data_IF_575462065737
#
_entry.id   IF_575462065737
#
_cell.length_a   1.000
_cell.length_b   1.000
_cell.length_c   1.000
_cell.angle_alpha   90.00
_cell.angle_beta   90.00
_cell.angle_gamma   90.00
#
_symmetry.space_group_name_H-M   'P 1'
#
loop_
_entity.id
_entity.type
_entity.pdbx_description
1 polymer ?
#
# COMPACT_ATOMS: atom_id res chain seq x y z
N UNK A 1 -43.72 2.28 16.68
CA UNK A 1 -42.66 1.98 16.46
C UNK A 1 -41.97 3.22 15.63
N UNK A 2 -41.29 3.98 16.46
CA UNK A 2 -40.69 5.15 16.12
C UNK A 2 -40.13 5.33 14.76
N UNK A 3 -40.63 5.96 13.82
CA UNK A 3 -40.00 5.87 12.51
C UNK A 3 -39.09 6.62 12.68
N UNK A 4 -37.45 6.63 12.54
CA UNK A 4 -36.50 7.63 12.66
C UNK A 4 -36.35 8.15 11.50
N UNK A 5 -37.16 9.73 11.48
CA UNK A 5 -37.15 10.84 10.72
C UNK A 5 -35.79 10.82 10.14
N UNK A 6 -35.07 10.16 9.58
CA UNK A 6 -34.16 9.62 8.50
C UNK A 6 -33.63 11.57 7.48
N UNK A 7 -33.67 12.08 8.27
CA UNK A 7 -33.29 13.60 7.48
C UNK A 7 -32.63 13.37 6.37
N UNK A 8 -31.26 13.00 6.81
CA UNK A 8 -30.06 12.98 6.38
C UNK A 8 -30.62 11.99 4.95
N UNK A 9 -30.39 12.69 4.28
CA UNK A 9 -29.94 11.55 2.44
C UNK A 9 -28.39 10.93 2.58
N UNK A 10 -27.65 11.85 2.83
CA UNK A 10 -25.98 11.50 2.54
C UNK A 10 -24.97 12.12 3.67
N UNK A 11 -23.83 12.54 3.41
CA UNK A 11 -22.59 13.02 4.14
C UNK A 11 -22.03 13.36 3.00
N UNK A 12 -21.45 14.56 2.89
CA UNK A 12 -20.43 14.87 2.50
C UNK A 12 -18.80 14.96 3.51
N UNK A 13 -18.06 14.06 2.74
CA UNK A 13 -16.55 14.52 3.91
C UNK A 13 -15.74 15.60 2.90
N UNK A 14 -15.36 16.19 3.59
CA UNK A 14 -13.86 16.83 3.30
C UNK A 14 -12.63 17.21 3.37
N UNK A 15 -11.35 16.79 2.97
CA UNK A 15 -10.35 16.52 3.79
C UNK A 15 -9.30 17.35 2.80
N UNK A 16 -8.20 17.72 3.35
CA UNK A 16 -7.28 18.18 2.72
C UNK A 16 -5.93 17.77 3.57
N UNK A 17 -4.78 17.98 3.10
CA UNK A 17 -3.10 17.85 3.21
C UNK A 17 -2.74 18.68 3.80
N UNK A 18 -1.76 18.96 5.22
CA UNK A 18 -1.00 19.84 5.55
C UNK A 18 0.06 19.26 6.58
N UNK A 19 0.94 20.24 6.62
CA UNK A 19 2.44 19.82 7.25
C UNK A 19 2.24 20.77 8.60
N UNK A 20 0.97 21.64 9.13
CA UNK A 20 1.27 22.28 10.51
C UNK A 20 0.67 21.71 11.22
N UNK A 21 0.76 21.32 12.51
CA UNK A 21 0.06 20.95 13.45
C UNK A 21 -1.13 21.36 14.64
N UNK A 22 -0.72 22.71 14.34
CA UNK A 22 -1.50 23.44 14.84
C UNK A 22 -3.10 23.83 14.24
N UNK A 23 -4.14 24.46 15.04
CA UNK A 23 -5.21 24.46 14.31
C UNK A 23 -5.44 24.79 12.72
N UNK A 24 -6.56 24.18 12.16
CA UNK A 24 -6.61 24.27 11.21
C UNK A 24 -6.93 25.98 10.66
N UNK A 25 -5.68 26.09 9.90
CA UNK A 25 -5.88 27.59 9.10
C UNK A 25 -6.65 27.91 8.42
N UNK A 26 -7.91 28.33 8.16
CA UNK A 26 -8.82 28.66 7.21
C UNK A 26 -8.20 29.25 5.72
N UNK A 27 -6.74 29.86 6.16
CA UNK A 27 -6.07 30.59 5.03
C UNK A 27 -4.89 29.74 4.19
N UNK A 28 -4.91 28.17 4.45
CA UNK A 28 -4.18 27.77 3.50
C UNK A 28 -4.98 27.41 1.78
N UNK A 29 -3.74 27.88 1.66
CA UNK A 29 -4.45 27.82 -0.19
C UNK A 29 -4.97 26.60 -0.65
N UNK A 30 -4.58 25.78 -0.36
CA UNK A 30 -4.82 24.32 -1.35
C UNK A 30 -6.39 24.11 -0.38
N UNK A 31 -7.17 23.36 -1.45
CA UNK A 31 -8.30 23.18 -1.86
C UNK A 31 -8.56 21.26 -1.31
N UNK A 32 -9.59 21.46 -0.65
CA UNK A 32 -9.84 20.66 -0.14
C UNK A 32 -10.54 19.37 -1.40
N UNK A 33 -10.16 18.20 -0.61
CA UNK A 33 -10.43 17.06 -1.73
C UNK A 33 -11.59 16.99 -1.37
N UNK A 34 -12.83 16.19 -2.04
CA UNK A 34 -14.66 16.04 -1.73
C UNK A 34 -14.72 14.66 -1.55
N UNK A 35 -15.44 13.68 -0.81
CA UNK A 35 -16.05 12.60 -1.18
C UNK A 35 -18.03 13.37 -1.08
N UNK A 36 -18.79 12.61 -1.75
CA UNK A 36 -20.18 12.56 -1.28
C UNK A 36 -21.00 11.24 -1.18
N UNK A 37 -21.68 11.62 -1.21
CA UNK A 37 -22.98 10.34 -1.12
C UNK A 37 -22.59 9.84 -0.11
N UNK A 38 -21.97 9.78 0.99
CA UNK A 38 -21.28 9.06 2.48
C UNK A 38 -23.29 8.65 2.94
N UNK A 39 -23.49 7.37 2.88
CA UNK A 39 -24.71 7.09 2.95
C UNK A 39 -24.83 6.39 4.90
N UNK A 40 -23.46 6.22 5.61
CA UNK A 40 -23.42 6.40 6.92
C UNK A 40 -22.85 6.99 7.51
N UNK A 41 -22.63 7.36 9.06
CA UNK A 41 -21.96 8.07 9.51
C UNK A 41 -20.32 8.13 9.98
N UNK A 42 -20.01 6.73 9.00
CA UNK A 42 -18.53 6.41 8.39
C UNK A 42 -18.12 6.20 7.47
N UNK A 43 -16.71 6.50 7.71
CA UNK A 43 -16.48 6.39 6.12
C UNK A 43 -14.94 6.26 6.33
N UNK A 44 -14.39 5.20 5.30
CA UNK A 44 -13.14 4.74 5.31
C UNK A 44 -11.87 5.27 4.87
N UNK A 45 -11.17 6.50 4.00
CA UNK A 45 -10.45 7.00 3.40
C UNK A 45 -9.53 5.91 3.07
N UNK A 46 -9.14 5.53 2.07
CA UNK A 46 -7.59 4.51 1.51
C UNK A 46 -7.42 5.26 0.28
N UNK A 47 -6.32 4.69 0.32
CA UNK A 47 -5.48 5.34 -0.92
C UNK A 47 -4.47 6.41 -0.66
N UNK A 48 -4.28 7.02 0.37
CA UNK A 48 -3.71 8.13 0.87
C UNK A 48 -2.06 8.04 0.59
N UNK A 49 -1.68 9.05 0.36
CA UNK A 49 -0.27 8.86 0.26
C UNK A 49 0.47 9.60 1.41
N UNK A 50 1.44 9.50 2.12
CA UNK A 50 1.76 9.79 3.31
C UNK A 50 3.24 10.80 3.18
N UNK A 51 2.67 12.08 2.07
CA UNK A 51 3.78 12.78 1.79
C UNK A 51 3.13 13.96 2.61
N UNK A 52 2.33 14.09 3.59
CA UNK A 52 1.98 15.06 4.36
C UNK A 52 1.73 14.23 5.97
N UNK A 53 2.30 14.94 7.13
CA UNK A 53 2.51 14.87 8.55
C UNK A 53 0.74 14.45 9.10
N UNK A 54 0.32 15.99 8.80
CA UNK A 54 -1.11 15.00 9.36
C UNK A 54 -2.47 16.07 8.06
N UNK A 55 -3.64 15.77 8.10
CA UNK A 55 -4.59 15.69 7.37
C UNK A 55 -5.79 16.36 8.18
N UNK A 56 -6.83 17.65 7.71
CA UNK A 56 -7.66 18.03 8.41
C UNK A 56 -8.92 17.36 7.52
N UNK A 57 -9.98 17.19 8.49
CA UNK A 57 -11.52 16.77 8.10
C UNK A 57 -12.42 17.92 8.23
N UNK A 58 -13.37 17.74 7.11
CA UNK A 58 -14.62 18.28 8.36
C UNK A 58 -15.78 17.51 7.56
N UNK A 59 -17.14 17.36 7.66
CA UNK A 59 -17.87 16.53 7.42
C UNK A 59 -19.29 17.85 7.48
N UNK A 60 -20.12 17.47 6.65
CA UNK A 60 -21.97 17.82 6.56
C UNK A 60 -22.76 17.12 6.14
N UNK A 61 -23.68 16.84 6.91
CA UNK A 61 -24.49 16.28 6.35
C UNK A 61 -25.46 17.55 5.16
N UNK A 62 -26.21 16.52 4.21
CA UNK A 62 -26.84 16.37 3.37
C UNK A 62 -28.42 15.74 3.07
N UNK A 63 -29.15 16.94 3.11
CA UNK A 63 -30.49 16.24 2.82
C UNK A 63 -30.67 16.47 1.26
N UNK A 64 -32.15 15.81 1.09
CA UNK A 64 -32.20 15.87 -0.69
C UNK A 64 -32.69 17.37 -0.97
N UNK A 65 -32.75 18.31 -0.65
CA UNK A 65 -33.28 19.79 -0.99
C UNK A 65 -32.18 20.74 -0.60
N UNK A 66 -30.88 20.68 0.84
CA UNK A 66 -30.24 21.46 1.15
C UNK A 66 -29.01 20.72 2.08
N UNK A 67 -27.89 21.30 1.31
CA UNK A 67 -27.04 20.31 2.16
C UNK A 67 -26.45 21.67 3.81
N UNK A 68 -26.39 20.92 4.83
CA UNK A 68 -26.05 21.37 5.83
C UNK A 68 -24.74 22.20 5.91
N UNK A 69 -24.12 22.90 7.34
CA UNK A 69 -22.83 23.33 7.69
C UNK A 69 -22.04 22.38 7.84
N UNK A 70 -20.87 22.77 7.10
CA UNK A 70 -19.84 21.81 7.99
C UNK A 70 -19.71 21.93 9.17
N UNK A 71 -19.25 20.73 9.82
CA UNK A 71 -18.83 20.76 11.02
C UNK A 71 -17.49 21.35 11.07
N UNK A 72 -16.52 21.93 12.40
CA UNK A 72 -15.42 22.21 12.84
C UNK A 72 -14.89 21.30 12.57
N UNK A 73 -13.38 21.59 11.95
CA UNK A 73 -12.58 21.13 11.13
C UNK A 73 -11.64 20.20 12.16
N UNK A 74 -11.42 18.92 11.91
CA UNK A 74 -10.31 18.38 12.69
C UNK A 74 -9.01 17.76 12.05
N UNK A 75 -8.21 18.01 12.83
CA UNK A 75 -6.33 17.48 12.31
C UNK A 75 -5.99 15.79 13.06
N UNK A 76 -5.70 15.28 12.13
CA UNK A 76 -5.64 14.12 11.98
C UNK A 76 -3.97 13.65 11.89
N UNK A 77 -3.05 13.01 12.70
CA UNK A 77 -1.65 12.63 12.18
C UNK A 77 -1.91 11.26 11.32
N UNK A 78 -1.27 11.09 9.91
CA UNK A 78 -0.88 10.49 9.40
C UNK A 78 -0.16 9.42 9.47
N UNK A 79 -0.15 8.69 10.37
CA UNK A 79 1.25 7.77 10.36
C UNK A 79 1.80 7.25 9.23
N UNK A 80 2.91 7.47 8.78
CA UNK A 80 3.65 6.04 7.99
C UNK A 80 4.06 5.35 8.48
N UNK A 81 3.45 3.86 8.64
CA UNK A 81 3.89 2.83 8.92
C UNK A 81 4.91 2.05 8.48
N UNK A 82 6.39 2.75 8.39
CA UNK A 82 7.54 2.20 8.16
C UNK A 82 7.55 0.93 8.60
N UNK A 83 7.61 -0.15 7.25
CA UNK A 83 8.16 -1.54 7.24
C UNK A 83 9.40 -1.36 7.10
N UNK A 84 10.51 -2.20 7.85
CA UNK A 84 11.57 -2.67 7.49
C UNK A 84 11.58 -4.13 7.20
N UNK A 85 12.21 -4.39 6.31
CA UNK A 85 12.66 -5.97 6.00
C UNK A 85 13.94 -6.40 6.54
N UNK A 86 13.35 -7.61 7.50
CA UNK A 86 14.55 -8.01 8.61
C UNK A 86 14.86 -9.19 7.93
N UNK A 87 16.12 -9.26 8.00
CA UNK A 87 17.07 -10.41 7.48
C UNK A 87 16.73 -11.48 8.48
N UNK A 88 16.87 -11.26 9.49
CA UNK A 88 17.38 -12.22 10.73
C UNK A 88 16.16 -13.62 10.79
N UNK A 89 14.77 -13.08 10.18
CA UNK A 89 13.79 -14.15 10.10
C UNK A 89 13.47 -14.01 8.69
N UNK A 90 14.58 -14.20 7.68
CA UNK A 90 14.17 -14.76 6.90
C UNK A 90 14.64 -16.06 6.22
N UNK A 91 13.93 -16.16 5.31
CA UNK A 91 14.12 -18.04 4.84
C UNK A 91 15.78 -17.62 4.22
N UNK A 92 16.14 -19.14 4.45
CA UNK A 92 17.93 -19.26 3.60
C UNK A 92 18.37 -18.52 2.52
N UNK A 93 17.16 -19.06 1.92
CA UNK A 93 16.67 -18.25 0.22
C UNK A 93 16.52 -17.05 0.13
N UNK A 94 16.23 -16.46 0.99
CA UNK A 94 16.03 -14.71 1.01
C UNK A 94 17.03 -14.11 1.18
N UNK A 95 17.68 -13.35 0.43
CA UNK A 95 18.49 -12.24 0.73
C UNK A 95 17.63 -10.80 1.17
N UNK A 96 17.71 -10.58 1.84
CA UNK A 96 16.95 -9.44 2.50
C UNK A 96 17.84 -8.02 3.01
N UNK A 97 17.79 -6.89 1.95
CA UNK A 97 18.20 -5.75 2.51
C UNK A 97 17.34 -4.79 2.35
N UNK A 98 17.38 -3.29 3.12
CA UNK A 98 16.14 -2.32 3.67
C UNK A 98 15.64 -2.25 2.43
N UNK A 99 15.60 -2.24 0.82
CA UNK A 99 14.57 -1.68 -0.01
C UNK A 99 14.40 -3.01 -0.53
N UNK A 100 15.21 -3.96 -0.76
CA UNK A 100 15.04 -5.13 -1.60
C UNK A 100 14.84 -6.60 -1.40
N UNK A 101 14.40 -7.47 -2.09
CA UNK A 101 14.41 -9.07 -1.74
C UNK A 101 14.66 -9.98 -2.93
N UNK A 102 15.71 -10.78 -2.81
CA UNK A 102 15.86 -11.42 -3.64
C UNK A 102 16.22 -12.72 -3.60
N UNK A 103 15.95 -13.27 -3.90
CA UNK A 103 15.76 -15.34 -4.04
C UNK A 103 17.33 -15.71 -4.44
N UNK A 104 17.88 -16.41 -3.94
CA UNK A 104 19.08 -17.15 -4.13
C UNK A 104 18.66 -18.96 -4.15
N UNK A 105 18.87 -19.22 -5.00
CA UNK A 105 18.41 -20.75 -5.10
C UNK A 105 19.14 -21.38 -4.64
N UNK A 106 20.22 -20.87 -4.79
CA UNK A 106 21.43 -22.06 -4.09
C UNK A 106 21.60 -22.24 -2.56
N UNK A 107 20.77 -21.04 -1.73
CA UNK A 107 20.79 -20.92 0.05
C UNK A 107 20.83 -22.08 0.44
N UNK A 108 19.60 -22.41 -0.02
CA UNK A 108 19.12 -23.50 0.95
C UNK A 108 19.48 -24.93 0.11
N UNK A 109 20.34 -25.23 0.80
CA UNK A 109 20.83 -26.66 0.85
C UNK A 109 21.29 -27.32 -0.74
N UNK A 110 22.10 -26.56 -1.75
CA UNK A 110 22.53 -27.59 -2.59
C UNK A 110 23.49 -28.49 -1.14
N UNK A 111 23.08 -30.05 -1.14
CA UNK A 111 23.51 -30.83 -0.71
C UNK A 111 24.94 -31.24 -1.11
N UNK A 112 26.05 -30.95 -0.19
CA UNK A 112 27.94 -31.17 -0.69
C UNK A 112 27.41 -32.88 -1.83
N UNK A 113 27.55 -32.56 -2.96
CA UNK A 113 27.19 -33.80 -3.80
C UNK A 113 29.04 -33.74 -3.91
N UNK A 114 29.45 -34.23 -2.65
CA UNK A 114 30.68 -34.93 -2.92
C UNK A 114 31.13 -36.07 -4.21
N UNK A 115 30.82 -35.29 -5.32
CA UNK A 115 31.25 -36.38 -6.59
C UNK A 115 33.03 -36.44 -7.00
N UNK A 116 33.49 -36.90 -5.69
CA UNK A 116 34.85 -37.61 -6.20
C UNK A 116 34.84 -38.14 -7.45
N UNK A 117 35.15 -37.40 -8.35
CA UNK A 117 34.53 -38.26 -9.78
C UNK A 117 36.02 -38.04 -10.89
N UNK A 118 37.32 -39.08 -10.49
CA UNK A 118 38.48 -38.86 -11.46
C UNK A 118 38.63 -38.88 -12.72
N UNK A 119 39.78 -38.01 -12.69
CA UNK A 119 39.98 -38.07 -14.17
C UNK A 119 40.41 -38.99 -15.19
N UNK A 120 39.84 -38.60 -16.04
CA UNK A 120 40.16 -39.48 -17.26
C UNK A 120 39.77 -39.00 -18.75
N UNK A 121 40.83 -38.80 -19.17
CA UNK A 121 41.46 -38.50 -20.69
C UNK A 121 40.74 -39.90 -21.76
N UNK A 122 39.60 -39.30 -22.54
CA UNK A 122 39.32 -40.29 -23.09
C UNK A 122 38.02 -39.68 -24.29
N UNK A 123 38.75 -39.47 -25.67
CA UNK A 123 38.09 -39.93 -27.13
C UNK A 123 36.85 -39.01 -27.23
N UNK A 124 37.22 -38.10 -28.36
CA UNK A 124 36.32 -37.61 -29.28
C UNK A 124 35.35 -38.89 -29.74
N UNK A 125 34.05 -38.02 -29.72
CA UNK A 125 33.35 -38.66 -30.56
C UNK A 125 31.61 -37.92 -31.13
N UNK A 126 32.72 -37.03 -32.47
CA UNK A 126 31.25 -36.17 -32.72
C UNK A 126 30.39 -36.98 -33.54
N UNK A 127 29.09 -37.20 -33.43
CA UNK A 127 27.98 -37.78 -34.23
C UNK A 127 27.12 -36.93 -34.77
N UNK A 128 26.68 -36.42 -36.16
CA UNK A 128 26.17 -35.18 -36.51
C UNK A 128 24.53 -35.50 -36.38
N UNK A 129 24.17 -34.21 -35.87
CA UNK A 129 22.43 -34.50 -36.00
C UNK A 129 22.19 -34.30 -37.87
N UNK A 130 21.47 -35.11 -38.42
CA UNK A 130 20.80 -35.23 -40.04
C UNK A 130 19.10 -35.02 -39.44
N UNK A 131 18.86 -33.72 -40.11
CA UNK A 131 17.36 -33.76 -39.99
C UNK A 131 16.38 -34.52 -41.00
N UNK A 132 15.55 -35.04 -41.51
CA UNK A 132 14.59 -34.90 -42.98
C UNK A 132 13.32 -35.37 -42.29
N UNK A 133 12.34 -34.90 -41.61
CA UNK A 133 11.14 -34.18 -43.07
C UNK A 133 10.18 -35.30 -43.38
N UNK A 134 9.23 -35.53 -42.70
CA UNK A 134 8.08 -36.34 -43.96
C UNK A 134 7.24 -35.01 -44.17
#
# INVERSE_FOLDING_TARGET
MTEEDNKIDHFILEYRKTNFDGLPRVKDERCWEMIDNIKGTEYTLSGLKFDSKYMNFRVRACNKAVAGEYSDPVTLETKALNFSLDNSSSHLNLKVEDTCVEWDPTGGKGQESKVKGKENKGSVHVTSLKKHTR
#
